data_IF_230181250917
#
_entry.id   IF_230181250917
#
_cell.length_a   1.000
_cell.length_b   1.000
_cell.length_c   1.000
_cell.angle_alpha   90.00
_cell.angle_beta   90.00
_cell.angle_gamma   90.00
#
_symmetry.space_group_name_H-M   'P 1'
#
loop_
_entity.id
_entity.type
_entity.pdbx_description
1 polymer ?
#
# COMPACT_ATOMS: atom_id res chain seq x y z
N UNK A 1 -31.82 -9.00 -18.24
CA UNK A 1 -32.91 -9.61 -17.57
C UNK A 1 -34.10 -9.99 -18.14
N UNK A 2 -34.52 -8.48 -18.57
CA UNK A 2 -35.97 -8.04 -19.22
C UNK A 2 -35.76 -7.36 -20.58
N UNK A 3 -36.12 -7.36 -21.70
CA UNK A 3 -36.21 -6.18 -22.61
C UNK A 3 -36.14 -4.57 -21.94
N UNK A 4 -35.30 -3.53 -22.63
CA UNK A 4 -35.81 -2.01 -22.19
C UNK A 4 -36.55 -1.74 -23.30
N UNK A 5 -37.05 -0.94 -23.10
CA UNK A 5 -38.20 0.30 -24.14
C UNK A 5 -37.70 1.31 -24.34
N UNK A 6 -37.69 2.03 -25.07
CA UNK A 6 -37.55 3.68 -25.61
C UNK A 6 -38.17 4.32 -24.54
N UNK A 7 -37.83 5.12 -23.71
CA UNK A 7 -38.65 6.26 -22.48
C UNK A 7 -38.49 5.57 -21.14
N UNK A 8 -37.52 4.48 -21.41
CA UNK A 8 -37.56 3.43 -19.62
C UNK A 8 -36.44 4.37 -19.16
N UNK A 9 -36.60 4.47 -17.64
CA UNK A 9 -35.26 5.20 -16.56
C UNK A 9 -34.54 3.36 -15.83
N UNK A 10 -33.36 4.03 -15.32
CA UNK A 10 -32.67 3.33 -14.79
C UNK A 10 -32.29 3.42 -13.36
N UNK A 11 -33.20 3.74 -12.37
CA UNK A 11 -32.42 4.06 -11.40
C UNK A 11 -33.05 5.93 -11.66
N UNK A 12 -32.06 6.47 -11.29
CA UNK A 12 -31.63 8.03 -11.48
C UNK A 12 -31.77 8.81 -12.48
N UNK A 13 -31.30 7.53 -13.55
CA UNK A 13 -30.53 7.58 -15.14
C UNK A 13 -32.08 7.66 -15.88
N UNK A 14 -32.34 9.05 -16.68
CA UNK A 14 -33.69 9.15 -17.79
C UNK A 14 -32.62 8.22 -19.19
N UNK A 15 -34.08 8.21 -20.04
CA UNK A 15 -33.91 7.56 -21.27
C UNK A 15 -32.85 7.99 -22.11
N UNK A 16 -32.62 9.99 -22.19
CA UNK A 16 -31.61 10.36 -22.91
C UNK A 16 -30.51 9.57 -22.84
N UNK A 17 -29.83 9.61 -21.56
CA UNK A 17 -28.75 9.28 -21.41
C UNK A 17 -28.37 7.47 -21.47
N UNK A 18 -29.18 7.03 -20.83
CA UNK A 18 -29.56 5.83 -21.20
C UNK A 18 -29.73 5.27 -23.07
N UNK A 19 -30.33 6.04 -24.04
CA UNK A 19 -30.17 5.84 -24.83
C UNK A 19 -28.50 5.86 -25.74
N UNK A 20 -27.85 6.58 -25.01
CA UNK A 20 -26.24 6.30 -25.67
C UNK A 20 -26.17 4.94 -25.81
N UNK A 21 -25.70 4.37 -24.22
CA UNK A 21 -25.35 3.16 -24.00
C UNK A 21 -26.06 1.75 -24.81
N UNK A 22 -27.55 2.11 -25.04
CA UNK A 22 -28.39 1.36 -25.63
C UNK A 22 -27.84 1.13 -27.31
N UNK A 23 -27.37 2.17 -27.64
CA UNK A 23 -26.86 2.33 -29.06
C UNK A 23 -25.69 1.56 -29.51
N UNK A 24 -24.74 1.87 -28.12
CA UNK A 24 -23.22 1.45 -27.90
C UNK A 24 -23.24 -0.22 -28.08
N UNK A 25 -23.98 -0.82 -26.99
CA UNK A 25 -24.14 -2.14 -26.97
C UNK A 25 -25.01 -2.64 -28.45
N UNK A 26 -25.95 -2.03 -28.91
CA UNK A 26 -26.50 -2.28 -30.36
C UNK A 26 -25.32 -2.47 -31.14
N UNK A 27 -24.27 -1.77 -31.17
CA UNK A 27 -23.15 -1.42 -32.34
C UNK A 27 -22.28 -2.87 -31.81
N UNK A 28 -22.04 -2.81 -30.83
CA UNK A 28 -20.91 -3.87 -30.48
C UNK A 28 -21.45 -5.32 -30.66
N UNK A 29 -22.84 -5.47 -30.94
CA UNK A 29 -23.78 -6.19 -31.18
C UNK A 29 -23.96 -7.13 -29.70
N UNK A 30 -24.00 -6.92 -28.81
CA UNK A 30 -24.34 -7.01 -27.68
C UNK A 30 -26.11 -7.32 -27.16
N UNK A 31 -26.59 -6.25 -27.47
CA UNK A 31 -27.75 -5.81 -27.49
C UNK A 31 -28.58 -6.37 -29.33
N UNK A 32 -30.12 -6.07 -29.52
CA UNK A 32 -30.49 -6.63 -30.68
C UNK A 32 -31.63 -5.47 -30.75
N UNK A 33 -32.18 -4.91 -31.36
CA UNK A 33 -33.42 -3.63 -31.61
C UNK A 33 -34.05 -4.21 -32.31
N UNK A 34 -35.75 -4.13 -31.64
CA UNK A 34 -36.38 -4.84 -32.54
C UNK A 34 -37.65 -3.78 -31.90
N UNK A 35 -38.16 -2.66 -32.88
CA UNK A 35 -39.25 -1.92 -32.69
C UNK A 35 -38.67 -0.60 -31.87
N UNK A 36 -39.18 -0.42 -30.64
CA UNK A 36 -39.06 0.33 -29.60
C UNK A 36 -38.08 -0.57 -28.90
N UNK A 37 -37.58 -1.80 -28.20
CA UNK A 37 -37.05 -2.37 -27.56
C UNK A 37 -35.81 -3.07 -27.74
N UNK A 38 -35.04 -2.80 -26.44
CA UNK A 38 -33.75 -3.56 -26.77
C UNK A 38 -33.51 -5.29 -25.81
N UNK A 39 -33.14 -6.10 -27.13
CA UNK A 39 -33.14 -7.14 -26.33
C UNK A 39 -31.59 -7.83 -26.27
N UNK A 40 -31.90 -8.67 -24.93
CA UNK A 40 -30.28 -9.53 -25.25
C UNK A 40 -29.79 -10.20 -26.48
N UNK A 41 -28.97 -9.85 -27.03
CA UNK A 41 -28.66 -10.48 -28.57
C UNK A 41 -27.72 -11.97 -28.05
N UNK A 42 -26.76 -11.69 -26.99
CA UNK A 42 -25.85 -13.17 -26.56
C UNK A 42 -26.20 -14.24 -26.22
N UNK A 43 -25.33 -15.13 -26.43
CA UNK A 43 -25.53 -16.66 -26.00
C UNK A 43 -25.20 -16.73 -24.62
N UNK A 44 -24.22 -16.05 -24.24
CA UNK A 44 -24.09 -16.03 -22.98
C UNK A 44 -24.35 -15.38 -21.79
N UNK A 45 -24.20 -15.35 -20.37
CA UNK A 45 -25.17 -14.88 -19.51
C UNK A 45 -24.58 -13.89 -18.56
N UNK A 46 -24.45 -12.83 -18.85
CA UNK A 46 -23.69 -11.93 -18.15
C UNK A 46 -23.59 -11.81 -17.00
N UNK A 47 -24.32 -11.82 -16.20
CA UNK A 47 -24.27 -11.58 -14.51
C UNK A 47 -23.46 -12.82 -14.28
N UNK A 48 -23.17 -13.55 -14.99
CA UNK A 48 -21.89 -14.75 -14.40
C UNK A 48 -20.41 -14.24 -14.82
N UNK A 49 -20.49 -13.17 -15.65
CA UNK A 49 -18.88 -12.65 -15.54
C UNK A 49 -18.62 -11.26 -14.97
N UNK A 50 -19.71 -10.95 -14.71
CA UNK A 50 -19.45 -9.26 -13.44
C UNK A 50 -19.93 -9.77 -11.66
N UNK A 51 -18.65 -10.29 -11.41
CA UNK A 51 -18.79 -10.03 -10.27
C UNK A 51 -19.10 -8.75 -9.53
N UNK A 52 -19.95 -8.64 -8.55
CA UNK A 52 -20.05 -7.74 -7.78
C UNK A 52 -19.85 -7.24 -6.50
N UNK A 53 -18.50 -8.05 -6.79
CA UNK A 53 -17.66 -7.93 -5.15
C UNK A 53 -16.15 -7.59 -5.53
N UNK A 54 -15.66 -8.56 -6.64
CA UNK A 54 -14.22 -9.17 -7.22
C UNK A 54 -14.10 -8.65 -8.33
N UNK A 55 -12.63 -7.90 -8.81
CA UNK A 55 -12.76 -7.79 -9.81
C UNK A 55 -12.05 -9.12 -10.74
N UNK A 56 -12.11 -9.93 -10.42
CA UNK A 56 -11.77 -11.53 -10.44
C UNK A 56 -12.55 -12.72 -10.29
N UNK A 57 -12.91 -13.20 -10.70
CA UNK A 57 -14.03 -14.73 -10.68
C UNK A 57 -13.27 -15.58 -10.10
N UNK A 58 -11.75 -15.12 -9.81
CA UNK A 58 -10.95 -16.78 -9.67
C UNK A 58 -11.02 -16.28 -7.90
N UNK A 59 -11.08 -17.56 -7.92
CA UNK A 59 -10.46 -18.34 -6.23
C UNK A 59 -9.93 -19.01 -5.31
N UNK A 60 -9.21 -19.33 -4.25
CA UNK A 60 -8.63 -20.15 -3.87
C UNK A 60 -9.60 -20.91 -2.60
N UNK A 61 -9.54 -22.17 -2.99
CA UNK A 61 -10.28 -22.75 -1.90
C UNK A 61 -9.38 -23.10 -1.00
N UNK A 62 -9.88 -23.05 0.56
CA UNK A 62 -8.98 -23.22 1.85
C UNK A 62 -9.92 -24.71 2.33
N UNK A 63 -8.78 -25.63 2.21
CA UNK A 63 -8.64 -27.93 2.80
C UNK A 63 -7.97 -27.82 3.79
N UNK A 64 -9.28 -28.44 4.24
CA UNK A 64 -8.57 -28.83 5.79
C UNK A 64 -8.74 -30.67 5.98
N UNK A 65 -7.98 -31.13 6.81
CA UNK A 65 -8.41 -32.54 6.86
C UNK A 65 -9.26 -32.76 8.13
N UNK A 66 -10.37 -32.75 8.05
CA UNK A 66 -11.22 -33.55 8.93
C UNK A 66 -11.53 -35.18 8.86
N UNK A 67 -11.35 -35.78 10.07
CA UNK A 67 -11.37 -37.27 10.10
C UNK A 67 -10.58 -38.02 9.12
N UNK A 68 -9.51 -37.60 8.61
CA UNK A 68 -8.89 -38.08 7.46
C UNK A 68 -9.30 -37.90 6.16
N UNK A 69 -9.93 -36.86 5.94
CA UNK A 69 -10.68 -36.34 4.56
C UNK A 69 -10.20 -35.01 4.09
N UNK A 70 -10.34 -34.64 3.31
CA UNK A 70 -10.40 -33.27 2.55
C UNK A 70 -11.62 -32.83 2.19
N UNK A 71 -11.41 -31.72 3.65
CA UNK A 71 -13.09 -30.94 3.93
C UNK A 71 -12.51 -28.92 3.60
N UNK A 72 -13.27 -28.39 2.82
CA UNK A 72 -13.52 -27.39 2.09
C UNK A 72 -13.62 -26.37 3.82
N UNK A 73 -13.13 -25.62 3.85
CA UNK A 73 -13.81 -24.69 5.39
C UNK A 73 -13.99 -23.58 4.45
N UNK A 74 -13.66 -23.30 3.61
CA UNK A 74 -14.27 -21.95 2.64
C UNK A 74 -13.36 -21.45 1.78
N UNK A 75 -13.37 -20.14 1.03
CA UNK A 75 -12.77 -19.66 0.02
C UNK A 75 -12.61 -18.14 0.25
N UNK A 76 -11.23 -17.68 -0.48
CA UNK A 76 -11.21 -16.74 -0.96
C UNK A 76 -10.82 -16.46 -2.03
N UNK A 77 -10.43 -14.80 -2.31
CA UNK A 77 -10.35 -14.00 -3.76
C UNK A 77 -9.26 -14.58 -4.12
N UNK A 78 -9.05 -14.68 -5.49
CA UNK A 78 -7.75 -15.13 -5.71
C UNK A 78 -6.28 -13.91 -5.48
N UNK A 79 -6.77 -12.56 -5.49
CA UNK A 79 -5.75 -11.45 -5.32
C UNK A 79 -5.80 -11.58 -3.28
N UNK A 80 -6.41 -11.96 -3.28
CA UNK A 80 -6.25 -11.70 -1.25
C UNK A 80 -5.36 -13.00 -0.73
N UNK A 81 -5.72 -14.07 -1.20
CA UNK A 81 -4.66 -15.40 -1.20
C UNK A 81 -3.41 -15.04 -1.01
N UNK A 82 -2.52 -14.33 -1.58
CA UNK A 82 -1.30 -13.99 -1.34
C UNK A 82 -1.06 -13.49 0.19
N UNK A 83 -2.13 -12.75 0.93
CA UNK A 83 -1.97 -11.55 1.73
C UNK A 83 -2.63 -12.72 2.89
N UNK A 84 -3.92 -12.89 2.27
CA UNK A 84 -4.53 -13.88 3.67
C UNK A 84 -4.05 -14.67 4.18
N UNK A 85 -3.78 -15.92 2.93
CA UNK A 85 -3.60 -17.48 3.16
C UNK A 85 -2.04 -17.40 2.65
N UNK A 86 -0.84 -16.82 2.82
CA UNK A 86 0.46 -17.21 2.58
C UNK A 86 0.79 -18.71 3.53
N UNK A 87 2.12 -19.16 2.94
CA UNK A 87 2.33 -20.30 3.81
C UNK A 87 2.65 -19.75 4.97
N UNK A 88 2.30 -20.60 6.05
CA UNK A 88 2.77 -20.11 7.62
C UNK A 88 1.78 -18.95 8.02
N UNK A 89 0.47 -18.46 7.18
CA UNK A 89 -0.10 -17.73 8.22
C UNK A 89 -0.95 -18.27 9.23
N UNK A 90 -1.44 -17.63 9.68
CA UNK A 90 -2.39 -17.89 10.98
C UNK A 90 -4.22 -17.51 10.34
N UNK A 91 -4.52 -18.08 9.46
CA UNK A 91 -5.87 -17.73 8.74
C UNK A 91 -6.85 -18.25 10.11
N UNK A 92 -8.03 -16.54 10.24
CA UNK A 92 -8.72 -16.97 11.16
C UNK A 92 -10.29 -17.29 10.56
N UNK A 93 -10.88 -18.69 10.76
CA UNK A 93 -12.01 -19.30 9.85
C UNK A 93 -13.33 -19.03 11.75
N UNK A 94 -14.39 -18.10 11.13
CA UNK A 94 -14.95 -18.19 12.56
C UNK A 94 -14.74 -18.20 14.19
N UNK A 95 -13.79 -17.50 14.11
CA UNK A 95 -13.15 -17.57 15.36
C UNK A 95 -12.23 -18.90 15.79
N UNK A 96 -12.47 -19.95 14.91
CA UNK A 96 -11.32 -20.97 14.98
C UNK A 96 -9.66 -20.27 14.07
N UNK A 97 -8.66 -20.84 14.82
CA UNK A 97 -7.74 -20.49 14.31
C UNK A 97 -6.83 -21.49 13.19
N UNK A 98 -6.42 -21.65 11.99
CA UNK A 98 -5.73 -22.21 10.94
C UNK A 98 -4.26 -22.00 10.73
N UNK A 99 -3.41 -23.26 10.60
CA UNK A 99 -1.93 -22.65 9.90
C UNK A 99 -2.19 -22.82 8.49
N UNK A 100 -1.59 -22.13 7.62
CA UNK A 100 -0.88 -22.27 6.41
C UNK A 100 -0.06 -22.96 6.24
N UNK A 101 -0.49 -24.43 6.03
CA UNK A 101 1.03 -25.44 5.39
C UNK A 101 1.36 -25.08 4.44
N UNK A 102 0.66 -24.66 2.87
CA UNK A 102 0.74 -24.38 1.20
C UNK A 102 0.27 -23.55 0.84
N UNK A 103 -0.08 -22.89 0.16
CA UNK A 103 -0.64 -22.34 -1.04
C UNK A 103 0.17 -22.92 -2.70
N UNK A 104 -1.04 -22.93 -3.30
CA UNK A 104 -0.81 -23.45 -4.59
C UNK A 104 -2.05 -22.33 -5.19
N UNK A 105 -0.88 -21.60 -6.25
CA UNK A 105 -2.03 -20.55 -6.88
C UNK A 105 -2.19 -21.10 -8.42
N UNK A 106 -1.47 -22.02 -8.77
CA UNK A 106 -1.99 -22.72 -10.49
C UNK A 106 -2.81 -23.88 -9.91
N UNK A 107 -3.34 -24.50 -8.65
CA UNK A 107 -3.91 -24.86 -8.13
C UNK A 107 -5.91 -24.75 -7.63
N UNK A 108 -5.28 -23.01 -7.68
CA UNK A 108 -6.50 -22.83 -6.91
C UNK A 108 -6.60 -22.95 -5.31
N UNK A 109 -5.52 -23.49 -4.54
CA UNK A 109 -6.46 -23.92 -3.11
C UNK A 109 -4.84 -23.99 -2.22
N UNK A 110 -5.42 -23.75 -0.82
CA UNK A 110 -4.44 -23.60 0.15
C UNK A 110 -4.81 -24.53 1.00
N UNK A 111 -3.58 -25.32 1.75
CA UNK A 111 -3.74 -26.38 2.75
C UNK A 111 -3.52 -25.67 4.21
N UNK A 112 -4.37 -25.88 4.96
CA UNK A 112 -4.93 -25.56 6.63
C UNK A 112 -4.93 -26.85 7.26
N UNK A 113 -4.08 -26.44 8.37
CA UNK A 113 -4.59 -27.13 9.72
C UNK A 113 -4.99 -26.42 10.83
N UNK A 114 -6.09 -27.39 11.65
CA UNK A 114 -6.21 -26.49 12.79
C UNK A 114 -5.34 -26.01 13.75
N UNK A 115 -5.42 -24.66 14.57
CA UNK A 115 -3.89 -24.52 15.29
C UNK A 115 -4.51 -23.70 16.32
N UNK A 116 -4.14 -24.53 18.24
CA UNK A 116 -4.71 -23.46 18.68
C UNK A 116 -3.07 -22.69 19.07
N UNK A 117 -3.16 -21.53 18.77
CA UNK A 117 -1.84 -20.06 19.22
C UNK A 117 -2.18 -19.06 19.67
N UNK A 118 -1.32 -18.34 20.41
CA UNK A 118 -1.52 -17.05 21.33
C UNK A 118 -0.85 -15.40 20.35
N UNK A 119 -1.28 -16.07 18.75
CA UNK A 119 -0.38 -15.28 18.25
C UNK A 119 -1.02 -15.13 16.42
N UNK A 120 -1.07 -14.16 15.73
CA UNK A 120 -1.41 -14.06 14.75
C UNK A 120 -0.15 -13.39 13.34
N UNK A 121 -0.15 -13.46 12.22
CA UNK A 121 0.75 -13.22 11.01
C UNK A 121 0.22 -11.73 10.37
N UNK A 122 0.62 -10.71 10.60
CA UNK A 122 0.80 -10.29 9.59
C UNK A 122 1.70 -10.13 8.10
N UNK A 123 1.28 -9.80 7.07
CA UNK A 123 1.78 -9.97 5.58
C UNK A 123 2.58 -8.57 5.57
N UNK A 124 4.11 -8.75 5.18
CA UNK A 124 4.88 -7.66 4.76
C UNK A 124 4.54 -7.79 3.07
N UNK A 125 4.31 -6.37 2.48
CA UNK A 125 3.66 -6.03 1.26
C UNK A 125 4.68 -5.14 0.88
N UNK A 126 5.43 -5.27 -0.29
CA UNK A 126 5.94 -4.52 -1.39
C UNK A 126 5.35 -4.06 -2.64
N UNK A 127 5.34 -2.53 -2.88
CA UNK A 127 4.45 -2.32 -4.09
C UNK A 127 5.65 -1.62 -4.88
N UNK A 128 5.10 -1.94 -6.08
CA UNK A 128 5.95 -1.01 -7.42
C UNK A 128 4.64 -0.79 -8.18
N UNK A 129 4.73 0.59 -8.66
CA UNK A 129 3.79 1.35 -9.58
C UNK A 129 5.33 1.66 -10.61
N UNK A 130 4.30 1.74 -12.01
CA UNK A 130 5.00 2.17 -13.51
C UNK A 130 3.51 2.48 -14.03
N UNK A 131 4.37 3.96 -14.50
CA UNK A 131 3.39 4.41 -15.88
C UNK A 131 3.18 3.66 -17.36
N UNK A 132 1.99 3.35 -17.28
CA UNK A 132 1.39 2.48 -18.66
C UNK A 132 1.14 3.59 -20.21
N UNK A 133 0.34 5.14 -19.42
CA UNK A 133 -0.20 6.10 -20.46
C UNK A 133 -0.38 7.43 -19.77
N UNK A 134 0.05 7.98 -19.69
CA UNK A 134 -0.48 9.73 -18.95
C UNK A 134 -1.01 10.49 -19.88
N UNK A 135 -2.55 10.29 -19.29
CA UNK A 135 -3.71 11.17 -19.74
C UNK A 135 -3.80 12.85 -19.75
N UNK A 136 -3.24 13.60 -18.28
CA UNK A 136 -3.46 14.54 -17.85
C UNK A 136 -2.17 14.89 -16.83
N UNK A 137 -1.74 16.24 -17.15
CA UNK A 137 -1.35 16.80 -16.02
C UNK A 137 -0.74 18.18 -15.94
N UNK A 138 -1.04 18.96 -15.25
CA UNK A 138 -1.13 20.50 -14.91
C UNK A 138 -0.15 20.66 -13.47
N UNK A 139 0.55 22.03 -13.67
CA UNK A 139 1.10 22.78 -12.36
C UNK A 139 0.57 22.90 -11.18
N UNK A 140 0.59 22.60 -10.19
CA UNK A 140 -0.02 22.86 -8.65
C UNK A 140 0.99 24.08 -8.05
N UNK A 141 0.61 24.71 -7.07
CA UNK A 141 1.23 25.16 -6.07
C UNK A 141 2.37 24.40 -4.81
N UNK A 142 3.48 24.53 -5.53
CA UNK A 142 4.68 23.46 -4.92
C UNK A 142 4.94 21.97 -5.98
N UNK A 143 4.23 22.16 -6.89
CA UNK A 143 4.54 20.98 -7.25
C UNK A 143 3.64 20.94 -8.75
N UNK A 144 3.11 19.33 -9.10
CA UNK A 144 2.31 19.11 -9.94
C UNK A 144 1.12 17.91 -9.40
N UNK A 145 0.17 18.15 -10.48
CA UNK A 145 -0.70 17.03 -10.02
C UNK A 145 -1.07 16.47 -11.33
N UNK A 146 -1.03 15.22 -11.43
CA UNK A 146 -1.28 14.33 -12.82
C UNK A 146 -1.91 13.20 -12.49
N UNK A 147 -2.64 12.39 -13.78
CA UNK A 147 -3.27 11.35 -13.90
C UNK A 147 -2.86 10.59 -15.35
N UNK A 148 -3.38 8.99 -14.84
CA UNK A 148 -2.91 8.16 -16.07
C UNK A 148 -2.97 6.92 -15.99
N UNK A 149 -3.18 5.70 -16.91
CA UNK A 149 -3.07 4.70 -16.76
C UNK A 149 -1.70 4.07 -16.03
N UNK A 150 -1.87 3.25 -15.15
CA UNK A 150 -0.75 2.67 -14.09
C UNK A 150 -1.03 1.23 -13.94
N UNK A 151 0.06 0.59 -13.79
CA UNK A 151 0.75 -0.54 -13.43
C UNK A 151 0.73 -0.71 -12.03
N UNK A 152 0.01 -1.52 -10.86
CA UNK A 152 0.56 -1.73 -9.64
C UNK A 152 1.00 -3.19 -9.58
N UNK A 153 2.14 -3.54 -9.37
CA UNK A 153 2.59 -4.71 -8.63
C UNK A 153 2.84 -4.75 -7.23
N UNK A 154 2.07 -5.44 -6.48
CA UNK A 154 1.80 -5.86 -5.29
C UNK A 154 2.50 -7.54 -5.26
N UNK A 155 3.53 -7.50 -3.98
CA UNK A 155 4.31 -8.58 -3.82
C UNK A 155 4.33 -8.76 -2.02
N UNK A 156 3.77 -10.14 -1.89
CA UNK A 156 4.23 -10.76 -0.44
C UNK A 156 5.86 -10.76 0.03
N UNK A 157 6.11 -10.58 0.57
CA UNK A 157 8.01 -10.80 0.72
C UNK A 157 8.19 -11.65 1.80
N UNK A 158 6.95 -11.10 2.62
CA UNK A 158 7.07 -12.24 4.08
C UNK A 158 6.16 -11.71 4.96
N UNK A 159 6.22 -11.94 6.11
CA UNK A 159 4.81 -11.79 7.22
C UNK A 159 6.12 -11.64 8.84
N UNK A 160 5.08 -11.22 9.41
CA UNK A 160 5.52 -11.03 11.09
C UNK A 160 4.56 -11.76 12.26
N UNK A 161 5.11 -12.66 13.03
CA UNK A 161 4.10 -12.97 14.06
C UNK A 161 3.81 -12.28 15.25
N UNK A 162 2.65 -11.88 15.78
CA UNK A 162 2.68 -10.74 16.75
C UNK A 162 1.24 -11.65 17.54
N UNK A 163 2.07 -11.26 18.72
CA UNK A 163 1.29 -12.14 20.39
C UNK A 163 0.09 -11.60 20.15
N UNK A 164 -0.83 -11.89 20.23
CA UNK A 164 -2.64 -11.71 20.13
C UNK A 164 -2.80 -10.14 21.69
N UNK A 165 -2.10 -11.15 22.69
CA UNK A 165 -2.49 -10.00 24.20
C UNK A 165 -1.32 -8.82 23.91
N UNK A 166 -0.25 -9.23 24.20
CA UNK A 166 0.57 -7.95 24.26
C UNK A 166 0.96 -6.82 22.47
N UNK A 167 0.41 -7.53 21.62
CA UNK A 167 0.88 -7.22 20.56
C UNK A 167 2.24 -6.55 20.37
N UNK A 168 3.65 -8.10 20.97
CA UNK A 168 4.65 -7.69 21.03
C UNK A 168 4.72 -8.33 19.39
N UNK A 169 6.16 -8.32 18.77
CA UNK A 169 6.58 -9.34 17.60
C UNK A 169 7.36 -10.23 18.25
N UNK A 170 6.79 -11.42 17.71
CA UNK A 170 7.78 -12.67 18.37
C UNK A 170 8.35 -13.14 16.99
N UNK A 171 8.53 -12.84 16.16
CA UNK A 171 9.13 -12.99 15.08
C UNK A 171 8.72 -12.75 13.36
N UNK A 172 9.60 -12.86 12.62
CA UNK A 172 9.33 -12.80 11.21
C UNK A 172 9.71 -14.13 10.51
N UNK A 173 8.58 -14.17 9.24
CA UNK A 173 8.78 -15.10 8.13
C UNK A 173 8.86 -14.75 6.75
N UNK A 174 9.90 -15.07 5.83
CA UNK A 174 10.08 -14.63 4.61
C UNK A 174 8.90 -16.17 3.60
N UNK A 175 9.12 -15.16 2.80
CA UNK A 175 7.39 -15.64 1.90
C UNK A 175 8.09 -15.08 0.15
N UNK A 176 7.96 -16.42 -0.43
CA UNK A 176 8.28 -16.30 -1.95
C UNK A 176 7.25 -16.63 -3.00
N UNK A 177 6.37 -15.53 -3.02
CA UNK A 177 4.97 -15.36 -3.63
C UNK A 177 5.16 -14.70 -4.84
N UNK A 178 4.46 -14.57 -6.45
CA UNK A 178 4.30 -13.85 -7.27
C UNK A 178 3.85 -12.55 -7.00
N UNK A 179 4.29 -11.72 -7.46
CA UNK A 179 3.01 -10.34 -7.80
C UNK A 179 2.04 -10.57 -8.43
N UNK A 180 0.86 -9.61 -7.36
CA UNK A 180 -0.35 -9.40 -7.67
C UNK A 180 -0.56 -8.33 -8.75
N UNK A 181 -1.04 -7.94 -10.23
CA UNK A 181 -1.24 -7.18 -10.71
C UNK A 181 -2.06 -6.48 -11.11
N UNK A 182 -2.14 -4.95 -10.90
CA UNK A 182 -3.94 -4.83 -10.77
C UNK A 182 -3.37 -3.43 -11.97
N UNK A 183 -3.96 -3.49 -13.35
CA UNK A 183 -3.95 -2.46 -14.49
C UNK A 183 -5.16 -1.12 -13.98
N UNK A 184 -5.16 -0.17 -13.41
CA UNK A 184 -6.06 1.12 -13.16
C UNK A 184 -5.42 1.86 -13.72
N UNK A 185 -6.27 3.23 -13.54
CA UNK A 185 -5.94 4.56 -13.44
C UNK A 185 -5.63 5.18 -11.98
N UNK A 186 -4.49 5.86 -12.11
CA UNK A 186 -3.89 6.47 -10.73
C UNK A 186 -4.07 8.28 -10.97
N UNK A 187 -4.07 8.63 -9.70
CA UNK A 187 -3.78 10.10 -9.77
C UNK A 187 -2.73 10.17 -9.00
N UNK A 188 -1.78 11.48 -8.88
CA UNK A 188 -0.41 11.80 -8.19
C UNK A 188 -0.14 13.39 -8.20
N UNK A 189 0.06 13.47 -6.93
CA UNK A 189 0.78 14.81 -6.80
C UNK A 189 2.50 14.33 -6.26
N UNK A 190 3.06 15.45 -7.67
CA UNK A 190 4.48 15.09 -7.15
C UNK A 190 4.65 16.42 -6.68
N UNK A 191 5.94 16.92 -5.92
CA UNK A 191 6.72 17.76 -5.20
C UNK A 191 7.53 18.72 -6.32
N UNK A 192 7.99 19.64 -6.29
CA UNK A 192 8.60 20.28 -7.30
C UNK A 192 10.20 20.29 -6.23
N UNK A 193 11.26 20.23 -7.49
CA UNK A 193 12.59 20.09 -6.60
C UNK A 193 12.74 22.07 -5.89
N UNK A 194 12.11 22.65 -5.95
CA UNK A 194 12.15 24.08 -5.46
C UNK A 194 11.47 23.48 -3.88
N UNK A 195 10.49 22.97 -3.72
CA UNK A 195 9.94 22.73 -2.46
C UNK A 195 10.40 21.78 -1.64
N UNK A 196 11.22 20.75 -2.14
CA UNK A 196 12.22 19.78 -1.73
C UNK A 196 13.10 20.36 -1.06
N UNK A 197 13.60 20.96 -2.03
CA UNK A 197 15.17 22.15 -1.46
C UNK A 197 14.83 23.03 -0.12
N UNK A 198 13.42 23.81 -0.51
CA UNK A 198 13.04 24.46 0.83
C UNK A 198 12.59 24.24 1.89
N UNK A 199 11.73 22.80 1.81
CA UNK A 199 11.53 21.71 3.27
C UNK A 199 13.00 21.19 3.89
N UNK A 200 14.17 20.99 2.94
CA UNK A 200 14.93 20.49 3.38
C UNK A 200 15.74 21.69 4.21
N UNK A 201 15.96 22.85 4.07
CA UNK A 201 16.51 23.98 4.22
C UNK A 201 15.95 24.13 5.71
N UNK A 202 14.74 24.02 5.97
CA UNK A 202 14.09 24.27 7.05
C UNK A 202 14.02 22.60 7.82
N UNK A 203 14.83 21.64 7.45
CA UNK A 203 14.58 20.76 8.58
C UNK A 203 13.48 19.94 8.24
N UNK A 204 12.74 20.22 7.55
CA UNK A 204 10.85 19.62 7.66
C UNK A 204 11.10 18.35 6.44
N UNK A 205 12.25 18.48 6.07
CA UNK A 205 12.04 16.97 4.94
C UNK A 205 13.37 15.87 5.58
N UNK A 206 12.70 14.79 5.38
CA UNK A 206 13.57 13.45 6.10
C UNK A 206 13.77 12.80 5.52
N UNK A 207 13.27 12.95 4.40
CA UNK A 207 12.88 11.53 3.27
C UNK A 207 14.23 11.29 2.14
N UNK A 208 15.46 11.96 2.23
CA UNK A 208 16.72 12.02 1.70
C UNK A 208 17.44 10.39 2.08
N UNK A 209 17.68 9.63 1.43
CA UNK A 209 18.38 8.44 1.12
C UNK A 209 19.65 8.81 2.53
N UNK A 210 19.52 7.84 3.41
CA UNK A 210 21.19 8.48 4.37
C UNK A 210 22.58 8.71 3.50
N UNK A 211 22.64 9.42 3.16
CA UNK A 211 24.22 9.54 2.67
C UNK A 211 25.37 9.28 4.25
N UNK A 212 25.43 8.09 4.12
CA UNK A 212 26.17 7.71 5.42
C UNK A 212 28.01 7.89 5.22
N UNK A 213 28.61 9.00 4.00
CA UNK A 213 29.54 9.53 3.85
C UNK A 213 30.82 8.75 3.07
N UNK A 214 31.84 9.21 2.88
CA UNK A 214 32.25 8.10 1.28
C UNK A 214 33.00 7.30 2.80
N UNK A 215 33.39 7.33 3.74
CA UNK A 215 34.70 6.69 4.63
C UNK A 215 33.51 5.76 5.02
N UNK A 216 31.88 5.58 5.38
CA UNK A 216 31.32 4.21 6.00
C UNK A 216 31.71 3.06 5.33
N UNK A 217 32.32 2.02 4.21
CA UNK A 217 32.79 0.94 3.82
C UNK A 217 33.77 0.73 5.56
N UNK A 218 35.03 1.83 5.45
CA UNK A 218 35.59 1.60 6.41
C UNK A 218 35.30 1.71 7.96
N UNK A 219 34.75 2.62 8.22
CA UNK A 219 33.40 2.72 9.62
C UNK A 219 32.60 1.24 9.84
N UNK A 220 32.29 0.79 8.57
CA UNK A 220 31.61 -0.30 8.88
C UNK A 220 32.63 -1.65 9.47
N UNK A 221 33.51 -1.99 8.09
CA UNK A 221 34.50 -2.80 8.86
C UNK A 221 35.09 -2.55 10.29
N UNK A 222 35.63 -1.42 10.83
CA UNK A 222 35.80 -1.21 12.05
C UNK A 222 35.33 -1.78 13.21
N UNK A 223 33.68 -1.50 12.98
CA UNK A 223 32.98 -1.61 13.60
C UNK A 223 32.38 -3.00 13.83
N UNK A 224 32.86 -3.86 12.95
CA UNK A 224 32.34 -5.43 12.74
C UNK A 224 33.37 -5.97 13.26
N UNK A 225 34.88 -5.23 13.22
CA UNK A 225 36.19 -6.29 13.85
C UNK A 225 35.81 -5.42 15.43
N UNK A 226 35.76 -4.80 15.58
CA UNK A 226 35.08 -4.35 17.32
C UNK A 226 34.54 -5.74 17.30
N UNK A 227 33.50 -5.59 17.05
CA UNK A 227 32.04 -6.46 17.74
C UNK A 227 32.80 -8.25 17.14
N UNK A 228 33.70 -8.38 17.47
CA UNK A 228 34.08 -9.89 16.77
C UNK A 228 33.68 -10.54 15.78
N UNK A 229 32.99 -9.82 14.73
CA UNK A 229 32.47 -10.66 13.66
C UNK A 229 30.94 -11.20 14.23
N UNK A 230 30.75 -10.77 15.42
CA UNK A 230 29.44 -11.26 16.15
C UNK A 230 28.85 -10.37 15.93
N UNK A 231 26.97 -10.62 16.55
CA UNK A 231 25.89 -9.86 16.10
C UNK A 231 25.99 -9.67 17.84
N UNK A 232 25.54 -8.27 18.01
CA UNK A 232 25.61 -7.91 19.51
C UNK A 232 24.75 -8.19 20.29
N UNK A 233 23.80 -8.33 19.68
CA UNK A 233 22.17 -8.89 19.84
C UNK A 233 22.68 -10.26 20.43
N UNK A 234 22.46 -11.42 19.63
CA UNK A 234 22.01 -12.64 19.62
C UNK A 234 23.34 -13.27 19.53
N UNK A 235 24.12 -12.66 19.45
CA UNK A 235 25.62 -13.85 19.21
C UNK A 235 26.26 -14.32 18.51
N UNK A 236 25.43 -14.35 17.27
CA UNK A 236 25.51 -14.91 15.92
C UNK A 236 26.84 -14.61 15.49
N UNK A 237 27.56 -15.87 15.26
CA UNK A 237 29.25 -15.34 14.26
C UNK A 237 28.39 -14.91 12.54
N UNK A 238 29.03 -14.26 12.18
CA UNK A 238 29.16 -13.78 10.80
C UNK A 238 29.68 -14.44 10.16
N UNK A 239 28.61 -15.32 8.76
CA UNK A 239 28.80 -16.29 7.78
C UNK A 239 29.63 -15.93 6.52
N UNK A 240 29.08 -16.57 5.23
CA UNK A 240 29.28 -16.06 3.87
C UNK A 240 28.84 -15.13 3.78
N UNK A 241 27.75 -14.06 4.67
CA UNK A 241 27.43 -12.75 4.16
C UNK A 241 27.80 -11.91 5.57
N UNK A 242 28.45 -10.62 5.51
CA UNK A 242 28.86 -9.67 5.97
C UNK A 242 27.52 -9.39 6.84
N UNK A 243 27.23 -9.50 8.33
CA UNK A 243 26.51 -8.67 9.13
C UNK A 243 26.30 -7.33 8.95
N UNK A 244 25.33 -6.76 9.54
CA UNK A 244 24.82 -5.56 9.14
C UNK A 244 25.34 -4.47 10.02
N UNK A 245 25.68 -3.25 10.18
CA UNK A 245 25.89 -2.23 10.99
C UNK A 245 24.87 -1.22 11.60
N UNK A 246 24.03 -1.38 12.35
CA UNK A 246 22.97 -0.59 12.48
C UNK A 246 23.53 0.59 13.10
N UNK A 247 22.40 1.82 13.47
CA UNK A 247 23.02 3.13 13.77
C UNK A 247 21.60 2.84 15.29
N UNK A 248 22.01 2.98 16.73
CA UNK A 248 21.25 2.72 17.62
C UNK A 248 20.48 4.25 17.78
N UNK A 249 20.99 5.72 17.77
CA UNK A 249 19.84 5.99 17.47
C UNK A 249 19.68 6.49 15.90
N UNK A 250 18.83 6.26 15.12
CA UNK A 250 18.54 6.80 13.45
C UNK A 250 19.73 7.56 13.24
N UNK A 251 20.43 7.36 12.22
CA UNK A 251 21.10 8.17 11.72
C UNK A 251 20.92 9.67 11.13
N UNK A 252 19.39 10.09 10.94
CA UNK A 252 18.86 11.14 10.65
C UNK A 252 18.56 11.89 11.67
N UNK A 253 18.58 11.95 13.16
CA UNK A 253 18.66 12.57 14.15
C UNK A 253 19.87 13.31 14.17
N UNK A 254 20.95 12.97 13.88
CA UNK A 254 22.39 13.52 13.60
C UNK A 254 23.07 14.48 12.87
N UNK A 255 23.46 15.97 12.98
CA UNK A 255 23.87 16.82 11.83
C UNK A 255 24.42 16.93 11.09
N UNK A 256 25.73 15.89 11.14
CA UNK A 256 26.13 15.27 9.96
C UNK A 256 26.78 13.40 9.82
N UNK A 257 27.52 13.12 9.28
CA UNK A 257 27.50 11.93 8.76
C UNK A 257 28.73 11.37 9.95
N UNK A 258 29.38 12.30 10.04
CA UNK A 258 30.72 12.20 10.85
C UNK A 258 30.01 12.09 12.67
N UNK A 259 29.06 13.05 13.15
CA UNK A 259 28.54 12.60 14.80
C UNK A 259 27.54 11.38 14.42
N UNK A 260 26.91 10.61 13.31
CA UNK A 260 26.34 9.58 13.13
C UNK A 260 26.78 8.44 12.98
N UNK A 261 27.71 8.33 12.67
CA UNK A 261 28.86 7.17 12.49
C UNK A 261 30.02 7.14 13.94
N UNK A 262 29.82 8.14 14.50
CA UNK A 262 30.19 7.79 15.78
C UNK A 262 30.66 6.35 16.12
N UNK A 263 31.29 5.59 17.02
CA UNK A 263 31.38 4.03 17.34
C UNK A 263 30.83 4.05 18.38
N UNK A 264 30.31 4.67 19.28
CA UNK A 264 29.29 4.49 20.32
C UNK A 264 27.91 4.47 19.31
N UNK A 265 27.42 5.06 18.37
CA UNK A 265 25.97 5.52 17.90
C UNK A 265 26.07 3.63 16.97
N UNK A 266 26.76 2.64 16.64
CA UNK A 266 27.13 1.91 15.68
C UNK A 266 27.26 0.71 16.30
N UNK A 267 26.29 -0.55 15.99
CA UNK A 267 26.38 -1.92 16.50
C UNK A 267 26.37 -2.71 15.09
N UNK A 268 27.29 -4.01 15.71
CA UNK A 268 26.87 -5.39 14.62
C UNK A 268 25.68 -5.91 14.71
N UNK A 269 25.41 -6.39 13.85
CA UNK A 269 23.89 -7.12 14.02
C UNK A 269 23.69 -8.27 12.91
N UNK A 270 23.35 -9.66 13.26
CA UNK A 270 23.00 -10.75 11.96
C UNK A 270 21.79 -10.02 11.36
N UNK A 271 21.39 -10.17 9.95
CA UNK A 271 20.81 -9.82 8.88
C UNK A 271 18.95 -10.04 10.36
N UNK A 272 18.77 -10.95 10.91
CA UNK A 272 16.97 -10.97 11.31
C UNK A 272 17.33 -9.70 12.91
N UNK A 273 18.56 -9.77 12.89
CA UNK A 273 18.31 -8.82 14.72
C UNK A 273 18.42 -7.30 14.13
N UNK A 274 19.15 -6.92 12.96
CA UNK A 274 19.32 -5.92 12.01
C UNK A 274 18.04 -5.38 11.53
N UNK A 275 17.06 -6.27 11.24
CA UNK A 275 15.67 -6.12 10.79
C UNK A 275 14.65 -5.81 11.75
N UNK A 276 15.26 -6.50 13.15
CA UNK A 276 14.19 -6.40 14.10
C UNK A 276 14.23 -4.70 14.88
N UNK A 277 15.38 -4.39 14.61
CA UNK A 277 16.43 -2.89 15.06
C UNK A 277 15.72 -2.06 14.67
N UNK A 278 15.34 -2.34 13.06
CA UNK A 278 15.17 -1.20 12.04
C UNK A 278 13.39 -0.88 12.34
N UNK A 279 13.01 -2.38 12.64
CA UNK A 279 11.46 -1.98 12.68
C UNK A 279 11.07 -1.42 14.25
N UNK A 280 11.77 -1.10 15.17
CA UNK A 280 11.44 -0.53 16.37
C UNK A 280 11.51 0.63 16.12
N UNK A 281 12.30 1.82 15.57
CA UNK A 281 12.50 2.73 15.74
C UNK A 281 11.16 3.36 13.77
N UNK A 282 10.74 3.42 13.91
CA UNK A 282 9.68 4.07 12.64
C UNK A 282 9.60 5.49 12.99
N UNK A 283 10.41 6.30 12.07
CA UNK A 283 9.82 7.94 12.56
C UNK A 283 9.39 7.60 10.88
N UNK A 284 8.29 7.97 10.82
CA UNK A 284 6.98 8.32 9.91
C UNK A 284 7.39 9.52 9.23
N UNK A 285 7.79 9.82 7.91
CA UNK A 285 7.66 11.09 7.13
C UNK A 285 6.34 11.76 6.80
N UNK A 286 7.13 13.01 5.98
CA UNK A 286 5.91 13.89 5.58
C UNK A 286 5.07 13.68 5.02
N UNK A 287 5.98 13.30 3.94
CA UNK A 287 5.25 12.29 2.57
C UNK A 287 3.99 10.81 3.40
N UNK A 288 5.02 10.32 4.07
CA UNK A 288 3.87 9.50 4.32
C UNK A 288 2.88 9.92 5.41
N UNK A 289 2.87 10.45 6.08
CA UNK A 289 1.74 11.46 6.93
C UNK A 289 0.63 12.19 5.69
N UNK A 290 1.48 12.78 4.62
CA UNK A 290 0.89 13.18 3.52
C UNK A 290 -0.17 12.15 3.19
N UNK A 291 0.48 11.27 2.51
CA UNK A 291 -0.28 9.75 2.52
C UNK A 291 -1.18 9.25 2.78
N UNK A 292 -1.22 9.46 4.50
CA UNK A 292 -2.24 8.76 5.34
C UNK A 292 -3.49 9.76 5.11
N UNK A 293 -3.61 10.86 5.51
CA UNK A 293 -4.71 11.98 5.31
C UNK A 293 -5.20 11.77 4.34
N UNK A 294 -4.71 11.88 3.18
CA UNK A 294 -5.53 11.89 2.03
C UNK A 294 -6.18 10.22 1.54
N UNK A 295 -5.41 8.95 2.29
CA UNK A 295 -6.42 7.94 2.03
C UNK A 295 -7.28 7.82 2.92
N UNK A 296 -7.51 8.76 4.10
CA UNK A 296 -8.59 9.09 5.09
C UNK A 296 -9.83 10.07 4.52
N UNK A 297 -9.16 11.00 3.47
CA UNK A 297 -10.09 12.02 2.96
C UNK A 297 -10.72 11.66 2.09
N UNK A 298 -10.15 11.62 1.28
CA UNK A 298 -10.39 10.87 -1.00
C UNK A 298 -11.85 10.24 -0.56
N UNK A 299 -11.87 9.01 0.38
CA UNK A 299 -13.26 8.31 0.01
C UNK A 299 -14.48 9.06 0.22
N UNK A 300 -14.54 10.64 1.56
CA UNK A 300 -15.39 11.50 2.20
C UNK A 300 -15.86 12.26 0.49
N UNK A 301 -14.88 12.77 -0.18
CA UNK A 301 -15.15 13.55 -1.37
C UNK A 301 -15.79 12.36 -2.48
N UNK A 302 -15.04 11.22 -2.94
CA UNK A 302 -15.35 10.23 -3.43
C UNK A 302 -16.85 10.00 -3.06
N UNK A 303 -16.95 9.62 -2.12
CA UNK A 303 -18.76 8.95 -1.62
C UNK A 303 -18.42 7.02 -2.12
N UNK A 304 -16.89 6.96 -1.71
CA UNK A 304 -16.87 5.35 -1.47
C UNK A 304 -16.07 4.85 -0.14
N UNK A 305 -15.89 3.63 -0.32
CA UNK A 305 -15.18 3.34 1.24
C UNK A 305 -13.62 3.30 0.87
N UNK A 306 -13.13 2.84 2.18
CA UNK A 306 -11.74 3.14 1.92
C UNK A 306 -10.85 2.10 1.32
N UNK A 307 -11.67 1.21 1.14
CA UNK A 307 -10.70 -0.47 0.58
C UNK A 307 -10.86 -0.07 -1.10
N UNK A 308 -11.66 0.94 -1.64
CA UNK A 308 -12.02 1.28 -3.23
C UNK A 308 -10.83 1.93 -3.81
N UNK A 309 -10.02 2.74 -2.91
CA UNK A 309 -8.66 3.26 -3.35
C UNK A 309 -7.01 2.58 -2.43
N UNK A 310 -5.90 2.43 -3.59
CA UNK A 310 -5.08 2.36 -2.84
C UNK A 310 -3.94 3.65 -2.71
N UNK A 311 -3.04 3.95 -1.62
CA UNK A 311 -2.73 4.69 -1.33
C UNK A 311 -1.18 4.46 -1.44
N UNK A 312 -0.09 5.08 -2.42
CA UNK A 312 1.40 4.67 -2.37
C UNK A 312 2.12 6.22 -1.72
N UNK A 313 3.07 6.32 -1.37
CA UNK A 313 3.65 7.50 -0.91
C UNK A 313 5.35 6.90 -1.41
N UNK A 314 5.93 7.76 -2.33
CA UNK A 314 7.15 7.35 -3.16
C UNK A 314 8.23 8.56 -2.74
N UNK A 315 9.03 8.14 -1.92
CA UNK A 315 10.00 9.59 -1.91
C UNK A 315 10.80 9.67 -3.64
N UNK A 316 10.83 8.89 -4.18
CA UNK A 316 11.70 8.92 -5.59
C UNK A 316 10.21 8.10 -6.58
N UNK A 317 9.24 8.96 -7.07
CA UNK A 317 8.48 8.07 -7.95
C UNK A 317 9.01 8.33 -9.10
N UNK A 318 9.15 6.86 -9.67
CA UNK A 318 8.80 6.65 -11.25
C UNK A 318 8.05 7.30 -11.75
N UNK A 319 6.74 7.46 -11.46
CA UNK A 319 5.62 8.32 -12.23
C UNK A 319 5.88 10.22 -12.18
N UNK A 320 6.88 10.61 -11.39
CA UNK A 320 7.14 11.81 -11.39
C UNK A 320 8.74 12.16 -11.68
N UNK A 321 9.49 11.52 -12.49
CA UNK A 321 10.49 11.63 -12.94
C UNK A 321 11.99 11.14 -11.94
N UNK A 322 11.31 10.71 -10.64
CA UNK A 322 12.16 10.24 -9.57
C UNK A 322 11.83 11.98 -8.06
N UNK A 323 11.03 12.71 -9.03
CA UNK A 323 10.27 13.60 -7.73
C UNK A 323 9.40 12.86 -6.54
N UNK A 324 9.44 13.06 -5.24
CA UNK A 324 8.60 12.49 -4.37
C UNK A 324 7.17 13.06 -4.55
N UNK A 325 6.22 11.67 -4.35
CA UNK A 325 4.99 11.43 -5.09
C UNK A 325 4.06 11.11 -4.17
N UNK A 326 3.06 11.66 -4.04
CA UNK A 326 1.63 10.52 -3.32
C UNK A 326 1.12 10.04 -4.57
N UNK A 327 0.81 9.02 -4.55
CA UNK A 327 -0.09 8.42 -5.13
C UNK A 327 -1.16 7.86 -4.81
N UNK A 328 -2.58 8.15 -5.47
CA UNK A 328 -3.92 7.33 -5.14
C UNK A 328 -4.48 6.50 -6.11
N UNK A 329 -5.11 5.72 -6.14
CA UNK A 329 -5.39 4.62 -7.42
C UNK A 329 -6.53 3.96 -6.86
N UNK A 330 -7.63 3.73 -8.34
CA UNK A 330 -8.62 3.09 -8.14
C UNK A 330 -8.20 1.56 -7.96
N UNK A 331 -8.79 0.81 -6.73
CA UNK A 331 -8.88 -0.72 -6.57
C UNK A 331 -9.01 -1.44 -6.87
N UNK A 332 -9.88 -1.52 -8.46
CA UNK A 332 -10.24 -2.08 -9.43
C UNK A 332 -9.72 -1.87 -10.96
N UNK A 333 -9.47 -3.06 -11.43
CA UNK A 333 -9.22 -3.25 -12.68
C UNK A 333 -9.59 -2.26 -13.70
N UNK A 334 -9.07 -1.25 -14.28
CA UNK A 334 -9.26 -0.44 -15.49
C UNK A 334 -9.69 0.70 -14.62
N UNK A 335 -9.90 1.09 -13.51
CA UNK A 335 -10.41 2.09 -13.08
C UNK A 335 -12.04 2.54 -13.26
N UNK A 336 -11.97 3.25 -12.28
CA UNK A 336 -13.87 3.63 -12.45
C UNK A 336 -14.03 5.37 -12.56
N UNK A 337 -13.08 5.51 -12.47
CA UNK A 337 -12.82 7.31 -12.35
C UNK A 337 -12.77 7.84 -11.13
N UNK A 338 -12.25 6.68 -9.95
CA UNK A 338 -11.43 7.98 -9.00
C UNK A 338 -10.88 8.60 -9.39
N UNK A 339 -9.39 8.38 -9.85
CA UNK A 339 -7.99 9.03 -10.18
C UNK A 339 -8.97 10.44 -10.97
N UNK A 340 -9.59 10.70 -11.63
CA UNK A 340 -10.12 11.53 -12.54
C UNK A 340 -11.06 12.39 -11.91
N UNK A 341 -11.86 12.05 -10.87
CA UNK A 341 -12.45 13.17 -10.22
C UNK A 341 -11.64 13.92 -9.16
N UNK A 342 -10.28 12.74 -8.45
CA UNK A 342 -9.12 13.42 -7.01
C UNK A 342 -8.55 14.31 -8.18
N UNK A 343 -7.98 14.31 -9.57
CA UNK A 343 -7.15 15.58 -10.57
C UNK A 343 -8.34 16.70 -10.74
N UNK A 344 -9.78 16.24 -10.44
CA UNK A 344 -10.96 17.77 -10.30
C UNK A 344 -10.44 18.61 -8.80
N UNK A 345 -10.87 17.81 -8.05
CA UNK A 345 -10.68 18.00 -6.50
C UNK A 345 -9.64 18.35 -5.84
N UNK A 346 -8.44 18.58 -6.89
CA UNK A 346 -7.28 18.64 -5.84
C UNK A 346 -7.22 19.67 -5.04
N UNK A 347 -7.25 20.77 -5.54
CA UNK A 347 -7.23 21.82 -4.32
C UNK A 347 -7.84 22.09 -3.14
N UNK A 348 -9.17 21.59 -3.44
CA UNK A 348 -10.37 21.83 -1.99
C UNK A 348 -9.86 20.15 -1.01
N UNK A 349 -9.42 19.20 -1.62
CA UNK A 349 -8.99 17.69 -0.78
C UNK A 349 -7.62 18.41 -0.24
N UNK A 350 -6.63 19.23 -0.42
CA UNK A 350 -4.93 19.42 -0.68
C UNK A 350 -5.63 20.56 0.86
N UNK A 351 -6.87 21.66 0.56
CA UNK A 351 -6.96 22.45 1.78
C UNK A 351 -7.53 21.67 2.76
N UNK A 352 -8.77 20.97 2.83
CA UNK A 352 -9.13 20.20 3.68
C UNK A 352 -8.18 18.96 4.86
N UNK A 353 -7.29 18.79 3.92
CA UNK A 353 -6.06 18.17 4.76
C UNK A 353 -5.18 18.95 5.51
N UNK A 354 -4.99 20.05 5.04
CA UNK A 354 -4.28 21.27 5.80
C UNK A 354 -5.19 21.36 6.82
N UNK A 355 -6.52 21.57 6.83
CA UNK A 355 -7.29 21.99 7.87
C UNK A 355 -7.38 20.63 8.95
N UNK A 356 -7.59 19.13 8.43
CA UNK A 356 -7.26 18.30 9.62
C UNK A 356 -6.45 18.19 10.33
N UNK A 357 -5.08 18.33 9.76
CA UNK A 357 -3.64 17.92 10.58
C UNK A 357 -3.55 19.73 11.30
N UNK A 358 -3.89 20.58 10.70
CA UNK A 358 -3.39 22.14 11.30
C UNK A 358 -4.65 22.04 12.97
N UNK A 359 -5.74 21.65 12.63
CA UNK A 359 -6.84 21.44 13.96
C UNK A 359 -6.83 20.58 14.49
N UNK A 360 -5.81 19.46 14.70
CA UNK A 360 -5.71 18.33 15.07
C UNK A 360 -4.93 18.59 16.59
N UNK A 361 -5.51 18.53 18.02
CA UNK A 361 -4.69 18.56 19.30
C UNK A 361 -3.32 17.73 19.35
N UNK A 362 -3.09 16.66 18.37
CA UNK A 362 -1.82 15.53 18.36
C UNK A 362 -0.36 16.09 18.12
N UNK A 363 0.32 15.79 19.16
CA UNK A 363 1.99 16.42 19.12
C UNK A 363 2.36 16.21 17.96
N UNK A 364 2.64 14.70 17.50
CA UNK A 364 3.49 14.07 16.27
C UNK A 364 2.64 13.10 16.12
N UNK A 365 1.00 13.06 15.91
CA UNK A 365 0.88 12.59 14.82
C UNK A 365 -0.81 11.33 15.66
N UNK A 366 -1.94 11.10 15.07
CA UNK A 366 -2.90 9.91 15.80
C UNK A 366 -3.49 9.54 14.71
N UNK A 367 -4.07 8.65 14.57
CA UNK A 367 -4.98 7.74 13.26
C UNK A 367 -6.00 9.13 13.12
N UNK A 368 -6.37 10.10 13.60
CA UNK A 368 -7.47 11.02 13.33
C UNK A 368 -6.81 11.93 12.34
N UNK A 369 -4.97 11.91 12.07
CA UNK A 369 -4.41 12.85 10.94
C UNK A 369 -3.50 12.33 10.31
N UNK A 370 -2.52 12.43 10.56
CA UNK A 370 -1.54 11.47 9.76
C UNK A 370 -1.01 10.11 9.75
N UNK A 371 -1.75 9.68 11.10
CA UNK A 371 -1.74 8.78 11.44
C UNK A 371 -0.95 8.51 12.62
N UNK A 372 -0.83 7.41 13.23
CA UNK A 372 -0.15 7.17 14.44
C UNK A 372 1.64 7.23 14.42
N UNK A 373 2.71 7.77 15.22
CA UNK A 373 4.17 7.75 15.05
C UNK A 373 4.53 6.17 15.41
N UNK A 374 3.81 5.57 15.85
CA UNK A 374 4.64 4.42 16.41
C UNK A 374 4.53 4.21 17.82
N UNK A 375 4.62 2.91 18.88
CA UNK A 375 5.00 3.29 20.08
C UNK A 375 6.41 3.68 20.26
N UNK A 376 7.17 3.49 19.84
CA UNK A 376 8.71 4.05 19.62
C UNK A 376 9.64 5.60 18.89
N UNK A 377 8.78 5.95 18.13
CA UNK A 377 9.10 6.59 16.27
C UNK A 377 8.33 7.84 16.98
N UNK A 378 8.88 8.89 16.13
CA UNK A 378 8.46 10.50 15.88
C UNK A 378 7.43 9.98 14.66
N UNK A 379 5.96 10.82 15.21
CA UNK A 379 4.99 10.81 13.96
C UNK A 379 5.53 12.12 13.34
N UNK A 380 5.43 12.37 11.80
CA UNK A 380 5.31 13.09 10.23
C UNK A 380 4.46 14.27 10.63
N UNK A 381 3.67 14.80 11.79
CA UNK A 381 2.76 15.61 11.86
C UNK A 381 3.61 17.14 11.51
N UNK A 382 4.35 17.64 12.46
CA UNK A 382 5.15 18.73 11.64
C UNK A 382 5.55 18.99 9.96
N UNK A 383 6.34 18.19 9.64
CA UNK A 383 6.94 17.74 8.39
C UNK A 383 5.83 17.34 7.22
N UNK A 384 5.04 16.80 7.88
CA UNK A 384 3.33 16.73 6.74
C UNK A 384 2.81 18.47 6.85
N UNK A 385 2.47 19.04 8.09
CA UNK A 385 1.89 20.55 7.69
C UNK A 385 2.78 21.62 6.98
N UNK A 386 4.10 21.10 6.81
CA UNK A 386 4.80 22.21 6.60
C UNK A 386 4.93 21.91 4.90
N UNK A 387 4.71 20.31 4.58
CA UNK A 387 4.19 19.94 3.06
C UNK A 387 2.80 20.44 2.80
N UNK A 388 1.90 20.34 3.53
CA UNK A 388 0.43 21.00 2.99
C UNK A 388 0.78 23.07 3.33
N UNK A 389 1.04 23.57 3.70
CA UNK A 389 1.09 24.82 3.95
C UNK A 389 2.07 24.71 2.43
N UNK A 390 3.21 24.50 2.09
CA UNK A 390 3.44 24.96 0.61
C UNK A 390 2.71 24.87 -0.31
N UNK A 391 2.25 23.50 -0.66
CA UNK A 391 1.28 23.03 -1.39
C UNK A 391 -0.10 23.59 -1.55
N UNK A 392 -0.63 24.24 -0.69
CA UNK A 392 -1.70 24.92 -0.73
C UNK A 392 -1.67 26.41 -0.18
N UNK A 393 -0.77 27.23 0.51
CA UNK A 393 -0.65 28.40 0.63
C UNK A 393 0.12 29.12 0.06
#
# INVERSE_FOLDING_TARGET
ELPFEDGDSFGGVGWRDLSEFFEYLRETGSLLKSGRRFFWGGGDFPAAEISLRSASPRRVVLQSIENGKPATIGEVDFESAPWMVHPEAIYLHQGEMFFVDDLDLEAGTARLRPVDVDFFTRPQRETEIQLLELEEAAETRGGFKTRGEIRVATQVTGYRKIHWSTRETLGYGQVDLPPSELLTTGYWLSLSEETVAALASEGAWRNKRNNYGSNWPQVRAAVRERDGYRCQFCGAPEGERAHHVHHLQPFRTFESAEAANRRENLVTLCPTCHQRAEHTVRVRSGLAGLAFVLEHLAPLFLMCDRGDLGVHADPKSPLADGRPAVTLYDGVPGGIGFSARLFALHDELLAHALDVVSSCPCTDGCPSCVGPGGEAGSGGKRETLEILARIVQ
#
